data_IF_157845615474
#
_entry.id   IF_157845615474
#
_cell.length_a   1.000
_cell.length_b   1.000
_cell.length_c   1.000
_cell.angle_alpha   90.00
_cell.angle_beta   90.00
_cell.angle_gamma   90.00
#
_symmetry.space_group_name_H-M   'P 1'
#
loop_
_entity.id
_entity.type
_entity.pdbx_description
1 polymer ?
#
# COMPACT_ATOMS: atom_id res chain seq x y z
N UNK A 1 49.01 31.90 -5.67
CA UNK A 1 50.17 31.24 -6.20
C UNK A 1 49.37 30.20 -6.86
N UNK A 2 49.98 30.46 -8.48
CA UNK A 2 49.45 29.33 -9.23
C UNK A 2 48.71 28.23 -9.14
N UNK A 3 48.13 27.82 -10.22
CA UNK A 3 48.02 27.30 -11.82
C UNK A 3 47.77 25.46 -11.66
N UNK A 4 47.26 24.84 -11.99
CA UNK A 4 47.21 24.71 -13.79
C UNK A 4 45.99 23.69 -13.74
N UNK A 5 45.27 23.63 -14.68
CA UNK A 5 44.11 22.98 -15.51
C UNK A 5 45.31 22.62 -16.46
N UNK A 6 44.62 21.06 -16.77
CA UNK A 6 45.39 20.86 -18.16
C UNK A 6 43.90 20.01 -18.89
N UNK A 7 43.64 20.21 -19.61
CA UNK A 7 42.99 19.54 -21.23
C UNK A 7 44.21 18.68 -21.54
N UNK A 8 43.63 17.93 -22.31
CA UNK A 8 44.31 17.02 -23.37
C UNK A 8 43.04 16.57 -24.37
N UNK A 9 42.86 17.33 -25.69
CA UNK A 9 43.65 17.18 -26.93
C UNK A 9 42.80 15.66 -27.50
N UNK A 10 42.31 15.81 -28.47
CA UNK A 10 41.87 15.34 -29.97
C UNK A 10 42.97 14.95 -30.65
N UNK A 11 43.77 14.10 -31.09
CA UNK A 11 44.16 13.78 -32.20
C UNK A 11 43.30 12.55 -33.25
N UNK A 12 43.35 13.58 -34.38
CA UNK A 12 42.29 13.04 -35.94
C UNK A 12 43.38 11.51 -36.28
N UNK A 13 43.26 10.46 -36.79
CA UNK A 13 43.78 9.91 -37.74
C UNK A 13 42.89 9.53 -39.38
N UNK A 14 43.14 9.74 -40.41
CA UNK A 14 42.64 10.70 -41.67
C UNK A 14 43.98 9.31 -42.58
N UNK A 15 43.34 8.46 -43.35
CA UNK A 15 44.12 7.65 -43.86
C UNK A 15 42.97 7.99 -45.43
N UNK A 16 43.65 8.47 -46.45
CA UNK A 16 42.99 8.49 -47.68
C UNK A 16 44.06 8.23 -48.28
N UNK A 17 43.12 7.57 -49.73
CA UNK A 17 43.90 7.13 -51.32
C UNK A 17 42.88 6.23 -51.89
N UNK A 18 41.93 7.33 -52.84
CA UNK A 18 42.33 7.21 -53.84
C UNK A 18 42.41 6.11 -55.31
N UNK A 19 41.15 5.74 -54.96
CA UNK A 19 40.44 5.67 -56.64
C UNK A 19 41.32 4.77 -57.85
N UNK A 20 40.44 4.12 -58.28
CA UNK A 20 39.95 3.85 -59.49
C UNK A 20 39.04 3.43 -60.31
N UNK A 21 38.39 3.87 -61.65
CA UNK A 21 37.02 3.32 -62.59
C UNK A 21 37.11 1.98 -63.23
N UNK A 22 35.87 1.74 -63.34
CA UNK A 22 35.13 1.10 -64.42
C UNK A 22 34.51 0.20 -64.56
N UNK A 23 32.91 0.18 -65.35
CA UNK A 23 31.62 -0.94 -65.11
C UNK A 23 31.94 -1.83 -66.03
N UNK A 24 31.97 -3.31 -65.91
CA UNK A 24 31.43 -4.40 -66.92
C UNK A 24 30.19 -5.31 -66.70
N UNK A 25 28.91 -5.00 -67.31
CA UNK A 25 28.10 -5.23 -67.21
C UNK A 25 28.16 -7.19 -68.08
N UNK A 26 28.10 -7.57 -67.12
CA UNK A 26 28.06 -9.34 -67.81
C UNK A 26 26.19 -10.06 -67.12
N UNK A 27 25.90 -10.81 -67.84
CA UNK A 27 24.57 -10.84 -67.06
C UNK A 27 24.74 -12.06 -66.98
N UNK A 28 24.03 -12.70 -65.22
CA UNK A 28 24.31 -14.11 -64.91
C UNK A 28 22.40 -13.69 -64.01
N UNK A 29 21.72 -14.58 -64.62
CA UNK A 29 20.23 -15.02 -63.64
C UNK A 29 20.30 -15.51 -62.75
N UNK A 30 20.69 -15.23 -61.39
CA UNK A 30 20.86 -15.34 -60.52
C UNK A 30 19.08 -15.50 -59.86
N UNK A 31 18.76 -16.73 -59.28
CA UNK A 31 17.44 -16.93 -59.09
C UNK A 31 17.69 -16.23 -57.80
N UNK A 32 16.59 -15.12 -57.40
CA UNK A 32 16.68 -14.62 -56.38
C UNK A 32 15.40 -15.37 -55.80
N UNK A 33 15.61 -16.49 -55.32
CA UNK A 33 15.47 -17.37 -54.23
C UNK A 33 14.82 -16.25 -53.04
N UNK A 34 14.00 -15.44 -52.83
CA UNK A 34 13.11 -14.69 -52.17
C UNK A 34 13.22 -15.84 -50.62
N UNK A 35 14.55 -15.86 -50.18
CA UNK A 35 14.23 -16.29 -48.13
C UNK A 35 13.61 -14.89 -48.09
N UNK A 36 12.41 -15.59 -47.95
CA UNK A 36 11.51 -14.78 -46.73
C UNK A 36 12.62 -14.27 -45.54
N UNK A 37 12.66 -13.56 -45.25
CA UNK A 37 13.58 -13.25 -44.11
C UNK A 37 11.77 -13.01 -42.70
N UNK A 38 11.81 -14.49 -42.29
CA UNK A 38 10.81 -14.03 -41.10
C UNK A 38 11.88 -13.90 -39.97
N UNK A 39 11.57 -12.46 -39.55
CA UNK A 39 12.06 -12.23 -37.94
C UNK A 39 11.67 -13.50 -37.76
N UNK A 40 12.80 -14.22 -36.77
CA UNK A 40 12.71 -14.99 -35.88
C UNK A 40 12.73 -14.37 -34.53
N UNK A 41 12.62 -13.06 -34.51
CA UNK A 41 12.13 -12.11 -33.07
C UNK A 41 10.81 -12.26 -32.73
N UNK A 42 9.87 -12.12 -33.30
CA UNK A 42 8.65 -11.98 -32.70
C UNK A 42 7.87 -12.88 -31.66
N UNK A 43 8.15 -14.41 -31.88
CA UNK A 43 7.86 -15.63 -30.61
C UNK A 43 8.77 -15.56 -29.82
N UNK A 44 10.04 -15.04 -30.24
CA UNK A 44 10.85 -15.36 -28.95
C UNK A 44 10.95 -14.03 -28.36
N UNK A 45 10.66 -13.02 -28.81
CA UNK A 45 10.33 -11.50 -28.06
C UNK A 45 9.14 -12.12 -27.12
N UNK A 46 7.75 -12.53 -27.01
CA UNK A 46 6.94 -12.63 -26.40
C UNK A 46 6.67 -13.54 -25.85
N UNK A 47 7.65 -15.08 -25.89
CA UNK A 47 8.06 -15.91 -24.95
C UNK A 47 9.02 -14.78 -23.75
N UNK A 48 10.09 -14.48 -24.02
CA UNK A 48 11.19 -13.26 -22.98
C UNK A 48 10.09 -12.33 -22.72
N UNK A 49 9.23 -11.78 -23.10
CA UNK A 49 7.94 -11.02 -22.47
C UNK A 49 7.29 -11.81 -20.81
N UNK A 50 6.71 -13.06 -21.73
CA UNK A 50 5.92 -13.93 -20.80
C UNK A 50 6.70 -14.22 -20.04
N UNK A 51 8.35 -14.46 -19.77
CA UNK A 51 9.24 -15.09 -18.77
C UNK A 51 9.37 -14.04 -17.98
N UNK A 52 9.51 -12.86 -18.06
CA UNK A 52 9.98 -11.91 -17.52
C UNK A 52 8.30 -11.63 -17.00
N UNK A 53 7.05 -11.71 -17.12
CA UNK A 53 5.85 -11.14 -16.81
C UNK A 53 5.76 -12.43 -15.35
N UNK A 54 5.97 -13.69 -15.66
CA UNK A 54 5.74 -14.78 -15.04
C UNK A 54 6.52 -14.41 -13.84
N UNK A 55 8.11 -14.15 -13.96
CA UNK A 55 9.13 -13.89 -12.65
C UNK A 55 8.23 -12.34 -12.07
N UNK A 56 8.03 -11.58 -12.23
CA UNK A 56 7.24 -10.60 -11.85
C UNK A 56 5.84 -10.84 -11.14
N UNK A 57 5.03 -11.87 -11.49
CA UNK A 57 4.03 -11.70 -10.59
C UNK A 57 3.58 -12.86 -9.49
N UNK A 58 5.47 -13.82 -10.26
CA UNK A 58 5.64 -14.91 -8.88
C UNK A 58 6.36 -14.00 -7.80
N UNK A 59 7.08 -13.07 -7.89
CA UNK A 59 7.96 -12.70 -6.74
C UNK A 59 6.85 -11.71 -6.07
N UNK A 60 6.19 -10.38 -6.96
CA UNK A 60 5.19 -9.23 -6.06
C UNK A 60 4.37 -10.75 -5.32
N UNK A 61 3.73 -11.77 -5.99
CA UNK A 61 2.32 -11.80 -5.24
C UNK A 61 2.86 -13.08 -4.35
N UNK A 62 3.93 -13.89 -4.09
CA UNK A 62 4.39 -15.20 -3.65
C UNK A 62 5.80 -14.90 -3.22
N UNK A 63 6.28 -13.82 -3.24
CA UNK A 63 8.04 -13.88 -2.78
C UNK A 63 9.08 -14.67 -3.35
N UNK A 64 8.78 -15.80 -4.50
CA UNK A 64 9.31 -17.04 -4.85
C UNK A 64 9.16 -16.86 -6.31
N UNK A 65 10.82 -17.46 -6.66
CA UNK A 65 11.04 -17.73 -8.56
C UNK A 65 9.39 -18.04 -9.10
N UNK A 66 9.01 -18.55 -10.23
CA UNK A 66 7.86 -18.39 -10.75
C UNK A 66 7.77 -20.33 -10.62
N UNK A 67 7.08 -21.23 -10.82
CA UNK A 67 7.13 -22.51 -11.32
C UNK A 67 7.24 -22.88 -12.48
N UNK A 68 7.84 -23.59 -12.76
CA UNK A 68 7.62 -24.42 -14.56
C UNK A 68 6.39 -23.72 -15.28
N UNK A 69 5.45 -24.44 -14.75
CA UNK A 69 4.13 -24.05 -15.36
C UNK A 69 3.88 -22.66 -15.48
N UNK A 70 3.93 -21.73 -14.77
CA UNK A 70 3.95 -20.40 -14.43
C UNK A 70 5.05 -19.87 -15.72
N UNK A 71 6.22 -19.96 -15.74
CA UNK A 71 7.23 -19.58 -16.36
C UNK A 71 6.88 -20.23 -17.93
N UNK A 72 6.04 -21.12 -18.20
CA UNK A 72 6.11 -21.53 -19.46
C UNK A 72 4.74 -21.03 -19.79
N UNK A 73 4.48 -20.58 -19.21
CA UNK A 73 2.36 -20.16 -19.89
C UNK A 73 2.71 -18.97 -20.26
N UNK A 74 1.37 -19.31 -21.84
CA UNK A 74 1.19 -18.74 -23.38
C UNK A 74 0.68 -17.12 -22.72
N UNK A 75 0.19 -16.91 -21.64
CA UNK A 75 -0.21 -15.72 -20.41
C UNK A 75 -0.26 -16.04 -19.21
N UNK A 76 0.66 -15.48 -18.71
CA UNK A 76 1.00 -15.79 -17.09
C UNK A 76 0.52 -15.15 -16.33
N UNK A 77 -0.42 -14.08 -16.86
CA UNK A 77 -1.50 -13.37 -16.19
C UNK A 77 -2.67 -14.30 -15.61
N UNK A 78 -2.57 -15.26 -16.09
CA UNK A 78 -3.92 -16.31 -15.96
C UNK A 78 -3.52 -17.10 -14.93
N UNK A 79 -1.94 -17.09 -14.06
CA UNK A 79 -1.68 -17.59 -12.90
C UNK A 79 -2.51 -16.97 -11.69
N UNK A 80 -2.62 -15.73 -12.12
CA UNK A 80 -2.59 -14.40 -10.72
C UNK A 80 -3.74 -15.28 -9.81
N UNK A 81 -4.74 -15.52 -9.75
CA UNK A 81 -5.93 -15.87 -8.92
C UNK A 81 -5.07 -17.26 -8.45
N UNK A 82 -4.25 -18.05 -8.78
CA UNK A 82 -3.86 -19.31 -7.54
C UNK A 82 -3.16 -18.81 -6.91
N UNK A 83 -2.14 -17.98 -7.28
CA UNK A 83 -1.00 -17.03 -6.92
C UNK A 83 -2.05 -16.14 -5.47
N UNK A 84 -2.73 -15.71 -5.59
CA UNK A 84 -3.81 -15.06 -4.91
C UNK A 84 -4.48 -15.70 -3.66
N UNK A 85 -4.47 -16.70 -4.13
CA UNK A 85 -5.00 -18.14 -3.31
C UNK A 85 -3.96 -18.70 -2.00
N UNK A 86 -2.70 -18.32 -2.13
CA UNK A 86 -1.61 -19.05 -1.30
C UNK A 86 -1.80 -18.24 0.16
N UNK A 87 -1.32 -18.80 1.00
CA UNK A 87 -1.27 -18.78 2.74
C UNK A 87 0.25 -17.54 1.99
N UNK A 88 1.16 -17.61 1.51
CA UNK A 88 2.22 -16.90 0.77
C UNK A 88 1.78 -15.22 0.36
N UNK A 89 0.96 -15.23 -0.25
CA UNK A 89 -0.02 -14.04 -0.57
C UNK A 89 -0.25 -13.54 0.57
N UNK A 90 -1.32 -13.93 1.43
CA UNK A 90 -2.11 -13.62 2.97
C UNK A 90 -0.55 -13.06 3.46
N UNK A 91 0.35 -13.77 3.76
CA UNK A 91 1.51 -13.36 4.60
C UNK A 91 2.52 -11.96 4.30
N UNK A 92 2.37 -12.16 2.99
CA UNK A 92 3.10 -10.81 2.43
C UNK A 92 2.58 -9.47 2.40
N UNK A 93 1.02 -9.93 1.80
CA UNK A 93 -0.06 -8.76 1.86
C UNK A 93 0.21 -7.85 3.42
N UNK A 94 -0.46 -8.68 4.38
CA UNK A 94 -0.57 -9.04 5.62
C UNK A 94 0.63 -7.53 6.13
N UNK A 95 2.02 -8.21 5.84
CA UNK A 95 3.19 -7.52 6.32
C UNK A 95 3.35 -6.35 6.06
N UNK A 96 2.90 -6.30 4.86
CA UNK A 96 2.98 -4.92 3.52
C UNK A 96 1.74 -3.69 4.65
N UNK A 97 0.78 -4.42 4.78
CA UNK A 97 -0.21 -3.44 5.22
C UNK A 97 0.06 -2.89 6.44
N UNK A 98 0.91 -3.92 7.24
CA UNK A 98 1.40 -3.77 8.70
C UNK A 98 1.94 -2.61 8.68
N UNK A 99 3.26 -2.37 8.01
CA UNK A 99 4.19 -1.64 7.23
C UNK A 99 3.60 -0.28 7.38
N UNK A 100 2.86 -0.25 6.44
CA UNK A 100 2.14 1.47 5.92
C UNK A 100 0.96 1.73 7.49
N UNK A 101 0.63 0.68 8.19
CA UNK A 101 -0.24 1.22 9.37
C UNK A 101 0.28 1.20 10.39
N UNK A 102 1.43 0.49 10.72
CA UNK A 102 2.01 0.68 11.89
C UNK A 102 2.66 1.78 12.30
N UNK A 103 3.63 2.58 11.48
CA UNK A 103 4.18 3.81 11.53
C UNK A 103 5.69 3.63 11.93
N UNK A 104 6.08 2.27 12.14
CA UNK A 104 7.39 2.06 12.92
C UNK A 104 7.72 0.85 13.00
N UNK A 105 8.66 -0.17 13.68
CA UNK A 105 8.72 -1.25 13.81
C UNK A 105 8.07 -1.85 15.83
N UNK A 106 7.71 -2.50 15.66
CA UNK A 106 7.27 -3.15 17.34
C UNK A 106 8.13 -3.78 17.90
N UNK A 107 7.63 -3.79 19.01
CA UNK A 107 9.22 -4.31 20.13
C UNK A 107 8.80 -5.43 20.07
N UNK A 108 7.70 -6.44 20.02
CA UNK A 108 7.68 -7.73 20.12
C UNK A 108 6.61 -8.33 18.76
N UNK A 109 6.83 -9.46 18.61
CA UNK A 109 5.90 -10.04 17.38
C UNK A 109 4.51 -10.15 17.88
N UNK A 110 4.32 -10.45 19.05
CA UNK A 110 2.50 -10.38 19.62
C UNK A 110 2.40 -9.51 19.60
N UNK A 111 2.52 -8.05 19.27
CA UNK A 111 2.22 -6.73 19.30
C UNK A 111 1.65 -6.59 17.98
N UNK A 112 1.37 -6.97 17.16
CA UNK A 112 1.28 -7.00 15.49
C UNK A 112 -0.58 -7.17 15.37
N UNK A 113 -1.57 -6.73 16.05
CA UNK A 113 -2.96 -6.64 15.27
C UNK A 113 -3.40 -6.34 13.90
N UNK A 114 -2.74 -5.61 13.43
CA UNK A 114 -3.02 -5.21 12.10
C UNK A 114 -2.49 -6.37 11.08
N UNK A 115 -0.92 -6.91 11.30
CA UNK A 115 -0.86 -8.35 10.83
C UNK A 115 -1.57 -9.11 11.01
N UNK A 116 -1.94 -9.83 12.25
CA UNK A 116 -2.76 -10.80 12.41
C UNK A 116 -4.27 -10.65 12.06
N UNK A 117 -4.84 -9.64 11.91
CA UNK A 117 -6.60 -9.46 11.23
C UNK A 117 -6.43 -9.32 9.88
N UNK A 118 -5.28 -8.84 9.48
CA UNK A 118 -4.98 -9.08 8.15
C UNK A 118 -5.25 -10.30 7.19
N UNK A 119 -4.26 -10.69 7.80
CA UNK A 119 -3.89 -12.24 7.56
C UNK A 119 -5.04 -13.21 7.36
N UNK A 120 -5.97 -13.23 8.70
CA UNK A 120 -6.98 -13.78 8.85
C UNK A 120 -8.33 -13.51 8.03
N UNK A 121 -8.67 -12.00 7.66
CA UNK A 121 -9.23 -11.61 6.60
C UNK A 121 -9.05 -11.85 5.06
N UNK A 122 -7.62 -12.06 4.56
CA UNK A 122 -7.25 -12.29 3.43
C UNK A 122 -7.32 -13.87 3.33
N UNK A 123 -6.98 -14.85 4.41
CA UNK A 123 -7.44 -16.15 4.40
C UNK A 123 -8.68 -16.64 4.32
N UNK A 124 -9.48 -15.97 4.95
CA UNK A 124 -11.05 -16.18 5.31
C UNK A 124 -11.53 -15.63 4.24
N UNK A 125 -10.80 -15.27 3.14
CA UNK A 125 -11.91 -14.83 2.08
C UNK A 125 -12.94 -13.36 2.30
N UNK A 126 -12.78 -12.71 3.43
CA UNK A 126 -13.85 -12.01 4.49
C UNK A 126 -13.75 -10.65 3.64
N UNK A 127 -14.84 -9.58 3.55
CA UNK A 127 -14.72 -8.26 2.89
C UNK A 127 -13.58 -7.64 3.70
N UNK A 128 -12.72 -7.12 2.72
CA UNK A 128 -11.58 -6.08 3.05
C UNK A 128 -11.74 -5.33 3.92
N UNK A 129 -13.06 -4.92 4.34
CA UNK A 129 -13.90 -3.88 5.57
C UNK A 129 -13.96 -4.17 6.77
N UNK A 130 -13.55 -5.82 6.55
CA UNK A 130 -13.31 -6.19 8.15
C UNK A 130 -12.27 -6.41 8.82
N UNK A 131 -11.35 -5.71 8.40
CA UNK A 131 -10.07 -5.27 8.38
C UNK A 131 -9.97 -3.89 9.86
N UNK A 132 -11.05 -3.06 9.09
CA UNK A 132 -11.37 -2.10 9.84
C UNK A 132 -12.37 -1.59 10.67
N UNK A 133 -13.73 -2.49 10.63
CA UNK A 133 -14.95 -2.25 10.86
C UNK A 133 -15.18 -4.01 11.82
N UNK A 134 -14.58 -4.68 11.52
CA UNK A 134 -14.74 -6.29 11.80
C UNK A 134 -14.75 -6.14 13.15
N UNK A 135 -16.34 -7.27 13.94
CA UNK A 135 -16.21 -7.25 15.18
C UNK A 135 -15.16 -8.53 15.94
N UNK A 136 -14.24 -7.79 15.96
CA UNK A 136 -12.95 -9.04 16.22
C UNK A 136 -12.31 -8.24 17.77
N UNK A 137 -11.53 -9.42 18.39
CA UNK A 137 -10.90 -9.25 19.20
C UNK A 137 -9.32 -9.99 18.86
N UNK A 138 -8.27 -9.22 19.18
CA UNK A 138 -6.84 -9.58 18.92
C UNK A 138 -6.01 -9.20 20.05
N UNK A 139 -5.61 -10.95 20.37
CA UNK A 139 -4.96 -11.05 21.53
C UNK A 139 -4.14 -11.81 21.22
N UNK A 140 -2.63 -11.13 22.20
CA UNK A 140 -1.40 -12.03 22.52
C UNK A 140 -1.87 -13.71 22.61
N UNK A 141 -0.86 -14.31 21.75
CA UNK A 141 -1.24 -15.61 22.82
C UNK A 141 -0.26 -16.03 23.85
N UNK A 142 -0.30 -16.40 24.77
CA UNK A 142 0.33 -16.99 25.90
C UNK A 142 1.68 -17.22 25.47
N UNK A 143 2.14 -18.41 24.73
CA UNK A 143 3.17 -18.56 23.81
C UNK A 143 3.80 -17.38 23.99
N UNK A 144 4.87 -16.91 23.98
CA UNK A 144 6.17 -16.01 23.00
C UNK A 144 6.08 -16.25 22.31
N UNK A 145 5.66 -15.40 21.22
CA UNK A 145 6.29 -16.16 19.84
C UNK A 145 5.05 -16.82 18.78
N UNK A 146 4.00 -17.16 19.86
CA UNK A 146 3.00 -17.68 18.51
C UNK A 146 2.03 -16.74 18.17
N UNK A 147 2.08 -15.82 18.56
CA UNK A 147 1.64 -14.39 17.84
C UNK A 147 0.35 -14.66 18.40
N UNK A 148 -0.72 -13.78 17.81
CA UNK A 148 -1.93 -13.56 18.08
C UNK A 148 -3.15 -14.57 17.66
N UNK A 149 -4.28 -14.56 18.54
CA UNK A 149 -5.25 -14.79 18.48
C UNK A 149 -6.31 -13.72 17.67
N UNK A 150 -7.35 -14.06 16.86
CA UNK A 150 -8.35 -13.30 16.30
C UNK A 150 -10.16 -13.90 16.65
N UNK A 151 -10.72 -13.69 17.46
CA UNK A 151 -11.68 -13.92 18.43
C UNK A 151 -12.69 -12.71 17.45
N UNK A 152 -14.30 -13.40 17.54
CA UNK A 152 -15.44 -12.51 17.65
C UNK A 152 -15.44 -11.89 18.97
N UNK A 153 -15.92 -10.44 19.07
CA UNK A 153 -16.31 -9.56 19.84
C UNK A 153 -17.40 -8.36 18.98
N UNK A 154 -18.24 -8.93 19.80
CA UNK A 154 -19.40 -8.00 19.41
C UNK A 154 -19.30 -6.45 19.42
N UNK A 155 -18.04 -5.77 20.35
CA UNK A 155 -17.86 -4.43 20.81
C UNK A 155 -16.43 -4.41 19.84
N UNK A 156 -16.23 -4.94 18.83
CA UNK A 156 -15.31 -4.84 18.64
C UNK A 156 -15.06 -4.34 17.07
N UNK A 157 -14.34 -3.04 16.74
CA UNK A 157 -13.66 -2.33 15.48
C UNK A 157 -12.40 -2.63 14.60
N UNK A 158 -12.73 -3.50 14.01
CA UNK A 158 -11.44 -3.94 13.50
C UNK A 158 -10.15 -4.18 14.59
N UNK A 159 -8.90 -4.01 13.73
CA UNK A 159 -7.80 -3.67 14.61
C UNK A 159 -7.52 -2.67 15.51
N UNK A 160 -8.57 -1.51 15.65
CA UNK A 160 -8.79 -0.14 16.28
C UNK A 160 -8.87 -0.46 17.90
N UNK A 161 -9.83 -1.50 17.58
CA UNK A 161 -10.23 -1.67 19.48
C UNK A 161 -8.84 -2.53 20.01
N UNK A 162 -8.22 -3.24 19.27
CA UNK A 162 -7.18 -3.75 19.84
C UNK A 162 -6.74 -3.42 20.37
N UNK A 163 -6.41 -4.10 22.12
CA UNK A 163 -5.26 -3.35 23.07
C UNK A 163 -4.34 -3.26 22.74
N UNK A 164 -3.58 -3.96 22.06
CA UNK A 164 -2.51 -3.65 22.01
C UNK A 164 -2.14 -2.72 20.86
N UNK A 165 -2.89 -2.41 19.65
CA UNK A 165 -3.32 -0.92 19.08
C UNK A 165 -3.56 0.20 19.70
N UNK A 166 -4.32 0.36 20.50
CA UNK A 166 -4.82 1.63 21.39
C UNK A 166 -3.73 1.97 22.14
N UNK A 167 -3.07 1.00 23.40
CA UNK A 167 -2.16 1.22 24.13
C UNK A 167 -0.71 1.70 23.19
N UNK A 168 -0.61 1.49 22.00
CA UNK A 168 0.54 1.99 21.36
C UNK A 168 -0.11 3.44 21.03
N UNK A 169 -1.31 3.44 20.60
CA UNK A 169 -1.24 5.06 19.96
C UNK A 169 -2.59 6.14 21.05
N UNK A 170 -2.22 5.55 22.22
CA UNK A 170 -2.70 6.51 23.14
C UNK A 170 -2.54 7.55 23.28
N UNK A 171 -1.20 8.08 22.81
CA UNK A 171 -0.52 9.05 23.02
C UNK A 171 -0.39 9.79 24.64
N UNK A 172 0.19 11.01 24.96
CA UNK A 172 0.42 11.43 25.95
C UNK A 172 -0.67 12.68 26.40
N UNK A 173 -1.63 12.97 25.87
CA UNK A 173 -2.61 14.44 25.90
C UNK A 173 -2.96 14.33 27.32
N UNK A 174 -3.07 15.25 28.17
CA UNK A 174 -2.79 15.27 29.55
C UNK A 174 -4.71 15.40 29.66
N UNK A 175 -5.31 15.21 29.17
CA UNK A 175 -6.73 14.83 29.14
C UNK A 175 -7.30 13.48 28.83
N UNK A 176 -5.80 12.59 28.51
CA UNK A 176 -5.99 11.16 28.02
C UNK A 176 -7.15 11.01 26.68
N UNK A 177 -6.83 12.23 25.67
CA UNK A 177 -7.73 12.17 24.69
C UNK A 177 -6.81 11.41 23.76
N UNK A 178 -6.82 10.20 22.83
CA UNK A 178 -6.05 9.62 21.90
C UNK A 178 -5.82 10.32 20.32
N UNK A 179 -5.09 11.49 20.80
CA UNK A 179 -5.03 12.42 19.12
C UNK A 179 -4.11 11.63 18.09
N UNK A 180 -3.28 10.69 18.92
CA UNK A 180 -2.64 9.92 17.99
C UNK A 180 -3.54 9.03 17.23
N UNK A 181 -4.50 8.06 17.91
CA UNK A 181 -4.93 7.22 17.47
C UNK A 181 -6.29 7.65 16.47
N UNK A 182 -6.37 8.92 16.89
CA UNK A 182 -7.31 9.38 15.66
C UNK A 182 -7.14 9.87 14.46
N UNK A 183 -5.85 10.22 14.33
CA UNK A 183 -4.74 10.65 13.26
C UNK A 183 -4.63 9.30 12.40
N UNK A 184 -4.25 8.52 13.34
CA UNK A 184 -4.43 6.84 12.59
C UNK A 184 -5.76 6.55 11.81
N UNK A 185 -6.81 6.43 12.87
CA UNK A 185 -7.83 6.11 12.13
C UNK A 185 -8.22 6.29 10.75
N UNK A 186 -7.97 7.84 10.74
CA UNK A 186 -8.84 8.56 9.42
C UNK A 186 -7.32 8.35 8.54
N UNK A 187 -6.02 8.17 8.80
CA UNK A 187 -4.98 8.39 8.07
C UNK A 187 -4.97 6.63 7.26
N UNK A 188 -5.13 5.37 8.58
CA UNK A 188 -5.36 4.03 7.57
C UNK A 188 -6.44 3.90 6.99
N UNK A 189 -7.34 4.71 6.86
CA UNK A 189 -8.69 4.56 6.14
C UNK A 189 -8.65 5.17 4.99
N UNK A 190 -8.52 6.35 4.89
CA UNK A 190 -8.53 7.21 4.07
C UNK A 190 -6.91 7.63 2.98
N UNK A 191 -5.98 7.53 3.61
CA UNK A 191 -4.87 7.48 3.47
C UNK A 191 -4.11 9.33 3.88
N UNK A 192 -4.92 9.90 4.45
CA UNK A 192 -4.75 11.31 4.73
C UNK A 192 -3.44 11.30 5.78
N UNK A 193 -2.28 11.95 4.99
CA UNK A 193 -1.03 12.68 5.61
C UNK A 193 -1.19 13.92 6.06
N UNK A 194 -0.80 14.24 7.53
CA UNK A 194 -0.99 15.61 7.71
C UNK A 194 1.02 15.68 8.53
N UNK A 195 1.61 16.55 7.83
CA UNK A 195 2.86 17.30 8.16
C UNK A 195 2.20 18.22 9.69
N UNK A 196 3.20 17.84 10.56
CA UNK A 196 3.35 17.74 12.21
C UNK A 196 3.65 19.20 12.37
N UNK A 197 3.32 20.53 12.49
CA UNK A 197 4.51 21.41 13.27
C UNK A 197 5.77 21.44 13.67
N UNK A 198 6.35 21.65 13.78
CA UNK A 198 7.59 21.77 13.90
C UNK A 198 7.32 22.31 15.60
N UNK A 199 7.32 21.98 17.04
CA UNK A 199 7.13 22.48 17.73
C UNK A 199 8.40 22.97 18.87
N UNK A 200 8.49 24.17 18.78
CA UNK A 200 9.70 24.87 20.00
C UNK A 200 9.32 24.28 21.66
N UNK A 201 10.54 24.15 21.94
CA UNK A 201 10.36 23.99 23.61
C UNK A 201 9.41 25.10 24.41
N UNK A 202 8.44 24.50 25.08
CA UNK A 202 7.56 25.63 25.68
C UNK A 202 6.18 25.93 24.82
N UNK A 203 6.27 25.15 23.46
CA UNK A 203 4.88 25.60 22.79
C UNK A 203 3.73 24.81 23.55
N UNK A 204 2.67 25.55 23.40
CA UNK A 204 1.23 25.24 24.08
C UNK A 204 0.77 24.09 23.32
N UNK A 205 0.74 22.78 23.98
CA UNK A 205 0.41 21.45 23.53
C UNK A 205 -1.15 21.24 23.80
N UNK A 206 -1.74 22.08 24.28
CA UNK A 206 -3.32 22.20 25.25
C UNK A 206 -4.26 21.93 24.41
N UNK A 207 -5.34 21.87 24.36
CA UNK A 207 -6.45 21.98 23.44
C UNK A 207 -6.68 23.57 23.20
N UNK A 208 -5.93 24.36 23.91
CA UNK A 208 -6.36 26.14 23.89
C UNK A 208 -4.82 26.08 23.05
N UNK A 209 -3.79 25.88 23.00
CA UNK A 209 -2.81 25.97 21.77
C UNK A 209 -3.35 25.57 20.19
N UNK A 210 -3.83 24.30 20.43
CA UNK A 210 -4.12 23.43 19.18
C UNK A 210 -5.02 24.28 18.49
N UNK A 211 -5.72 25.58 19.24
CA UNK A 211 -6.55 26.57 17.94
C UNK A 211 -5.63 27.73 17.92
N UNK A 212 -4.43 27.50 17.52
CA UNK A 212 -3.39 28.41 17.17
C UNK A 212 -3.94 28.67 16.00
N UNK A 213 -3.65 29.54 15.04
CA UNK A 213 -3.56 29.73 13.54
C UNK A 213 -2.97 28.56 12.67
N UNK A 214 -1.37 27.93 13.27
CA UNK A 214 -1.20 26.46 12.55
C UNK A 214 -1.33 25.34 13.11
N UNK A 215 -2.46 25.45 13.70
CA UNK A 215 -3.14 23.92 14.36
C UNK A 215 -3.83 23.52 13.61
N UNK A 216 -5.21 24.79 14.17
CA UNK A 216 -6.42 25.15 14.06
C UNK A 216 -7.27 24.24 12.87
N UNK A 217 -6.60 24.34 11.68
CA UNK A 217 -7.04 24.31 10.59
C UNK A 217 -7.07 21.83 10.98
N UNK A 218 -5.67 21.46 11.35
CA UNK A 218 -6.02 19.93 11.15
C UNK A 218 -6.62 19.39 12.65
N UNK A 219 -6.99 19.99 13.90
CA UNK A 219 -7.30 20.27 15.07
C UNK A 219 -9.17 20.37 14.73
N UNK A 220 -9.40 21.24 14.53
CA UNK A 220 -10.58 21.47 14.64
C UNK A 220 -11.73 22.12 13.50
N UNK A 221 -11.02 22.75 12.16
CA UNK A 221 -11.76 23.04 10.94
C UNK A 221 -11.52 22.01 9.93
N UNK A 222 -11.37 21.17 10.03
CA UNK A 222 -10.85 20.25 8.79
C UNK A 222 -11.87 19.18 9.01
N UNK A 223 -12.35 18.50 7.76
CA UNK A 223 -13.41 17.75 7.17
C UNK A 223 -12.91 16.57 8.30
N UNK A 224 -11.60 16.22 8.71
CA UNK A 224 -11.17 14.91 8.94
C UNK A 224 -10.80 15.78 10.76
N UNK A 225 -10.93 16.49 11.15
CA UNK A 225 -10.47 17.62 12.47
C UNK A 225 -10.23 16.34 13.51
N UNK A 226 -9.18 16.48 13.99
CA UNK A 226 -8.64 15.22 14.67
C UNK A 226 -8.80 15.46 16.33
N UNK A 227 -8.73 16.56 16.79
CA UNK A 227 -9.84 16.44 18.08
C UNK A 227 -11.14 16.35 18.24
N UNK A 228 -12.02 16.53 17.45
CA UNK A 228 -13.67 16.02 16.92
C UNK A 228 -13.38 14.59 16.88
N UNK A 229 -12.66 14.23 15.66
CA UNK A 229 -12.29 12.38 16.01
C UNK A 229 -12.06 11.74 17.35
N UNK A 230 -11.11 12.69 18.00
CA UNK A 230 -10.47 11.98 19.11
C UNK A 230 -11.47 12.25 20.21
N UNK A 231 -12.67 13.16 20.00
CA UNK A 231 -14.21 12.89 21.06
C UNK A 231 -14.68 12.03 20.78
N UNK A 232 -14.46 11.09 20.03
CA UNK A 232 -15.68 9.86 19.58
C UNK A 232 -14.54 8.49 19.82
N UNK A 233 -13.24 8.84 20.45
CA UNK A 233 -12.65 7.59 20.76
C UNK A 233 -12.94 7.48 22.36
N UNK A 234 -12.48 6.43 23.15
CA UNK A 234 -12.23 6.45 24.36
C UNK A 234 -11.41 7.37 25.13
N UNK A 235 -11.29 7.68 26.20
CA UNK A 235 -10.68 8.59 27.03
C UNK A 235 -9.63 7.38 28.08
N UNK A 236 -7.94 7.53 27.21
CA UNK A 236 -6.95 7.34 28.42
C UNK A 236 -7.21 7.16 29.79
N UNK A 237 -6.96 6.60 30.38
CA UNK A 237 -6.09 6.66 31.99
C UNK A 237 -5.02 6.07 32.28
N UNK A 238 -4.19 6.44 33.53
CA UNK A 238 -3.55 6.06 33.43
C UNK A 238 -2.53 6.08 32.64
N UNK A 239 -0.83 5.57 32.64
CA UNK A 239 0.32 5.33 31.35
C UNK A 239 1.02 4.16 31.18
N UNK A 240 1.36 3.66 30.79
CA UNK A 240 2.05 2.35 30.24
C UNK A 240 1.39 1.42 30.42
N UNK A 241 1.91 0.13 31.52
CA UNK A 241 0.91 -0.74 31.40
C UNK A 241 -0.48 -0.94 32.45
N UNK A 242 -0.44 -0.13 32.94
CA UNK A 242 -1.39 -0.16 33.99
C UNK A 242 -2.27 1.31 33.04
N UNK A 243 -2.64 1.41 31.98
CA UNK A 243 -3.43 2.10 30.70
C UNK A 243 -4.93 1.55 30.65
N UNK A 244 -5.62 2.07 31.36
CA UNK A 244 -7.39 1.89 30.55
C UNK A 244 -8.21 3.10 29.97
N UNK A 245 -8.62 2.39 29.19
CA UNK A 245 -10.08 3.17 28.45
C UNK A 245 -11.18 3.02 28.64
N UNK A 246 -11.96 4.47 28.89
CA UNK A 246 -12.73 4.60 29.32
C UNK A 246 -13.93 4.88 28.29
N UNK A 247 -15.00 4.73 27.75
CA UNK A 247 -15.91 5.52 27.43
C UNK A 247 -16.16 7.19 27.51
N UNK A 248 -16.32 7.47 26.28
CA UNK A 248 -15.92 8.66 26.20
C UNK A 248 -16.94 9.43 26.43
N UNK A 249 -17.25 10.76 27.60
CA UNK A 249 -18.68 11.56 27.53
C UNK A 249 -18.82 12.85 26.49
N UNK A 250 -17.74 13.12 25.29
CA UNK A 250 -17.97 13.99 24.38
C UNK A 250 -19.50 13.99 24.00
N UNK A 251 -19.93 13.28 23.78
CA UNK A 251 -21.28 13.12 22.87
C UNK A 251 -21.06 13.01 21.45
N UNK A 252 -22.21 13.10 21.14
CA UNK A 252 -22.09 12.81 19.42
C UNK A 252 -21.33 13.64 18.83
N UNK A 253 -20.67 13.81 17.77
CA UNK A 253 -20.01 15.49 16.92
C UNK A 253 -20.02 14.87 15.47
N UNK A 254 -20.51 16.36 14.57
CA UNK A 254 -20.16 16.45 13.13
C UNK A 254 -18.81 16.19 12.43
N UNK A 255 -19.20 15.16 11.91
CA UNK A 255 -17.89 14.94 10.81
C UNK A 255 -18.58 14.45 9.87
N UNK A 256 -17.43 14.69 8.79
CA UNK A 256 -18.19 14.00 7.08
C UNK A 256 -19.79 14.17 6.65
N UNK A 257 -19.80 15.80 7.12
CA UNK A 257 -21.49 16.11 7.15
C UNK A 257 -22.32 15.45 7.65
N UNK A 258 -21.91 14.39 8.60
CA UNK A 258 -23.14 13.48 9.46
C UNK A 258 -23.23 13.88 10.92
N UNK A 259 -23.95 13.65 11.54
CA UNK A 259 -23.61 13.24 13.05
C UNK A 259 -23.20 12.10 13.08
N UNK A 260 -21.74 11.46 13.91
CA UNK A 260 -21.24 10.47 14.24
C UNK A 260 -21.56 10.39 15.81
N UNK A 261 -22.28 9.09 16.44
CA UNK A 261 -22.23 8.88 17.70
C UNK A 261 -20.76 8.40 18.55
N UNK A 262 -19.79 7.81 17.70
CA UNK A 262 -18.90 6.72 18.41
C UNK A 262 -17.83 6.82 17.34
N UNK A 263 -16.75 6.25 17.72
CA UNK A 263 -16.01 5.28 16.40
C UNK A 263 -16.28 4.45 16.00
N UNK A 264 -17.28 3.39 16.16
CA UNK A 264 -17.49 1.93 15.69
C UNK A 264 -18.43 2.97 14.28
N UNK A 265 -19.59 4.16 14.47
CA UNK A 265 -20.10 4.98 13.52
C UNK A 265 -18.92 5.47 12.45
N UNK A 266 -17.52 5.83 13.11
CA UNK A 266 -16.97 6.72 12.63
C UNK A 266 -16.27 6.01 11.72
N UNK A 267 -15.84 4.73 12.07
CA UNK A 267 -14.86 3.79 10.98
C UNK A 267 -15.78 3.50 9.99
N UNK A 268 -16.50 3.18 10.33
CA UNK A 268 -18.10 2.64 9.76
C UNK A 268 -18.35 3.71 8.16
N UNK A 269 -18.27 4.64 8.81
CA UNK A 269 -18.34 6.47 7.74
C UNK A 269 -17.26 6.69 6.88
N UNK A 270 -15.99 6.32 7.47
CA UNK A 270 -14.68 6.45 6.71
C UNK A 270 -14.87 5.13 5.54
N UNK A 271 -14.84 4.36 5.82
CA UNK A 271 -14.73 3.03 5.52
C UNK A 271 -16.07 2.90 3.77
N UNK A 272 -16.76 3.31 3.93
CA UNK A 272 -18.14 3.47 3.51
C UNK A 272 -17.58 4.84 2.24
N UNK A 273 -16.36 5.72 2.61
CA UNK A 273 -16.07 6.78 1.55
C UNK A 273 -14.95 6.45 0.47
N UNK A 274 -15.26 7.07 -0.69
CA UNK A 274 -14.69 7.39 -1.84
C UNK A 274 -12.88 7.35 -1.60
N UNK A 275 -12.12 8.08 -0.43
CA UNK A 275 -10.86 8.29 0.26
C UNK A 275 -10.46 6.53 0.59
N UNK A 276 -11.66 6.02 1.60
CA UNK A 276 -11.04 4.53 1.54
C UNK A 276 -10.73 3.71 0.06
N UNK A 277 -11.58 3.61 -0.36
CA UNK A 277 -11.47 3.05 -1.91
C UNK A 277 -10.50 3.19 -2.70
N UNK A 278 -10.38 4.67 -2.52
CA UNK A 278 -8.86 5.25 -3.25
C UNK A 278 -7.73 4.67 -2.54
N UNK A 279 -7.87 4.83 -1.31
CA UNK A 279 -6.54 4.25 0.04
C UNK A 279 -6.05 3.11 -0.54
N UNK A 280 -7.36 2.44 -0.60
CA UNK A 280 -6.88 1.05 -0.80
C UNK A 280 -6.90 0.74 -1.66
N UNK A 281 -6.45 0.78 -3.48
CA UNK A 281 -6.50 0.50 -4.31
C UNK A 281 -4.56 1.38 -4.29
N UNK A 282 -4.95 2.17 -3.93
CA UNK A 282 -3.42 2.75 -3.53
C UNK A 282 -2.24 2.27 -2.60
N UNK A 283 -2.66 1.36 -1.75
CA UNK A 283 -2.45 0.72 -1.14
C UNK A 283 -1.37 -0.72 -1.99
N UNK A 284 -2.62 -1.31 -2.80
CA UNK A 284 -2.28 -2.59 -4.08
C UNK A 284 -1.59 -1.85 -4.94
N UNK A 285 -1.36 -0.89 -5.69
CA UNK A 285 -0.40 -0.17 -6.40
C UNK A 285 1.10 -0.01 -5.57
N UNK A 286 0.64 0.77 -4.28
CA UNK A 286 2.32 0.19 -3.37
C UNK A 286 2.60 -1.05 -3.66
N UNK A 287 1.96 -1.95 -3.23
CA UNK A 287 2.10 -3.30 -2.79
C UNK A 287 2.70 -4.19 -4.39
N UNK A 288 2.40 -3.74 -5.46
CA UNK A 288 2.61 -4.68 -6.80
C UNK A 288 3.98 -3.43 -7.55
N UNK A 289 3.88 -2.23 -7.35
CA UNK A 289 4.92 -1.20 -7.76
C UNK A 289 5.71 -0.80 -7.01
N UNK A 290 5.99 -0.78 -5.72
CA UNK A 290 6.42 0.04 -4.94
C UNK A 290 6.04 1.26 -4.87
N UNK A 291 5.15 2.11 -5.30
CA UNK A 291 4.87 3.44 -5.27
C UNK A 291 3.26 3.45 -5.77
N UNK A 292 3.12 4.53 -5.25
CA UNK A 292 1.79 4.64 -5.72
C UNK A 292 1.43 4.67 -7.19
N UNK A 293 -0.10 4.85 -7.26
CA UNK A 293 -0.67 5.21 -8.48
C UNK A 293 0.27 6.62 -9.39
N UNK A 294 -0.17 6.48 -10.62
CA UNK A 294 0.34 7.85 -11.28
C UNK A 294 -0.93 7.92 -12.37
N UNK A 295 -1.26 9.17 -12.94
CA UNK A 295 -1.62 9.68 -14.26
C UNK A 295 -2.62 9.03 -15.33
N UNK A 296 -1.12 7.92 -15.59
CA UNK A 296 -1.71 7.36 -16.77
C UNK A 296 -2.79 6.35 -16.35
N UNK A 297 -2.10 5.48 -15.32
CA UNK A 297 -3.02 4.18 -14.29
C UNK A 297 -4.50 4.27 -14.31
N UNK A 298 -4.96 5.61 -14.59
CA UNK A 298 -6.43 5.77 -14.26
C UNK A 298 -7.20 4.43 -14.77
N UNK A 299 -7.39 4.22 -15.61
CA UNK A 299 -8.10 2.64 -16.58
C UNK A 299 -8.12 1.58 -15.56
N UNK A 300 -6.92 1.71 -14.75
CA UNK A 300 -6.61 0.21 -14.37
C UNK A 300 -6.55 0.21 -12.77
N UNK A 301 -6.48 1.83 -12.78
CA UNK A 301 -6.92 2.24 -10.82
C UNK A 301 -8.21 2.18 -11.09
N UNK A 302 -8.99 2.14 -11.14
CA UNK A 302 -10.51 2.44 -11.59
C UNK A 302 -11.36 0.86 -11.78
N UNK A 303 -10.44 0.19 -12.42
CA UNK A 303 -10.51 -1.22 -12.25
C UNK A 303 -10.55 -1.96 -11.04
N UNK A 304 -9.79 -1.52 -10.53
CA UNK A 304 -9.16 -1.69 -9.06
C UNK A 304 -10.19 -1.37 -8.16
N UNK A 305 -11.18 -0.17 -7.94
CA UNK A 305 -11.60 0.42 -7.44
C UNK A 305 -13.18 -0.35 -7.82
N UNK A 306 -13.50 -0.61 -8.71
CA UNK A 306 -14.48 -1.18 -8.99
C UNK A 306 -14.60 -2.81 -8.72
N UNK A 307 -13.55 -3.30 -8.84
CA UNK A 307 -13.60 -4.78 -8.62
C UNK A 307 -13.26 -5.12 -6.68
N UNK A 308 -12.87 -4.29 -6.17
CA UNK A 308 -12.97 -4.02 -4.61
C UNK A 308 -14.76 -3.97 -4.07
N UNK A 309 -14.97 -3.13 -5.11
CA UNK A 309 -16.60 -2.65 -4.74
C UNK A 309 -17.43 -4.14 -5.19
N UNK A 310 -17.35 -4.51 -6.14
CA UNK A 310 -17.90 -5.63 -6.80
C UNK A 310 -17.57 -6.77 -5.87
N UNK A 311 -16.21 -7.21 -5.42
CA UNK A 311 -16.18 -8.66 -4.93
C UNK A 311 -15.88 -8.62 -3.30
N UNK A 312 -15.97 -7.52 -2.68
CA UNK A 312 -15.42 -7.05 -1.34
C UNK A 312 -14.11 -7.31 -0.87
N UNK A 313 -13.22 -8.12 -1.65
CA UNK A 313 -12.00 -8.90 -0.82
C UNK A 313 -10.52 -8.02 -1.68
N UNK A 314 -9.88 -7.95 -1.02
CA UNK A 314 -8.45 -7.43 -1.14
C UNK A 314 -7.47 -7.94 -2.64
N UNK A 315 -7.88 -9.49 -2.64
CA UNK A 315 -7.52 -10.56 -3.46
C UNK A 315 -8.22 -9.37 -5.27
N UNK A 316 -8.94 -9.38 -5.21
CA UNK A 316 -10.15 -8.80 -6.81
C UNK A 316 -9.02 -7.64 -6.82
N UNK A 317 -9.29 -6.97 -5.29
CA UNK A 317 -8.10 -5.30 -6.04
C UNK A 317 -6.95 -5.50 -6.54
N UNK A 318 -5.81 -6.78 -6.42
CA UNK A 318 -5.09 -7.19 -6.38
C UNK A 318 -5.00 -7.74 -8.19
N UNK A 319 -5.85 -8.30 -8.20
CA UNK A 319 -6.03 -9.24 -9.48
C UNK A 319 -6.18 -8.12 -10.34
N UNK A 320 -7.31 -7.42 -10.41
CA UNK A 320 -7.32 -6.11 -11.57
C UNK A 320 -6.20 -5.69 -11.92
N UNK A 321 -5.18 -5.18 -10.65
CA UNK A 321 -4.56 -4.58 -11.26
C UNK A 321 -2.99 -5.76 -12.19
N UNK A 322 -3.23 -6.86 -10.95
CA UNK A 322 -1.97 -7.75 -11.52
C UNK A 322 -2.34 -8.47 -12.81
N UNK A 323 -3.76 -8.61 -13.54
CA UNK A 323 -4.24 -9.03 -14.92
C UNK A 323 -4.05 -7.88 -15.62
N UNK A 324 -3.70 -6.90 -15.59
CA UNK A 324 -3.97 -5.58 -16.84
C UNK A 324 -2.33 -6.16 -17.62
N UNK A 325 -2.56 -5.64 -18.69
CA UNK A 325 -0.94 -5.82 -19.44
C UNK A 325 -0.50 -4.81 -19.18
N UNK A 326 -0.16 -3.68 -18.70
CA UNK A 326 0.73 -2.77 -18.52
C UNK A 326 1.49 -3.25 -16.94
N UNK A 327 0.97 -4.36 -16.09
CA UNK A 327 1.71 -4.75 -14.93
C UNK A 327 3.01 -5.16 -15.66
N UNK A 328 2.78 -6.19 -16.93
CA UNK A 328 4.01 -7.27 -17.31
C UNK A 328 4.72 -6.71 -17.84
N UNK A 329 4.87 -4.85 -18.51
CA UNK A 329 5.12 -4.14 -19.34
C UNK A 329 6.11 -3.22 -18.79
N UNK A 330 6.13 -2.88 -17.64
CA UNK A 330 6.56 -1.54 -16.92
C UNK A 330 7.59 -1.70 -15.67
#
# INVERSE_FOLDING_TARGET
MLSKSRSFSRKTLRISLVALLAPVLAGGVALVTKRSAHAEGAEADKAEVNERCAVRISIALAGKSPDPALLSAPDPRAGVDALLATPEFADRYARFINSEFSGGPISNANDDPVYYLAKHVITQKKPWTELFQGQYDVTPLATAGAGMAVENDPDGVGFFRTQSWMKRYAGNEDKGLMLVAAFRIVQNTTGLELVPSVGAPGDDRSALGRKANACKGCHFDSWYAIDTVANLLPVRQGQGDTMTFNPTKAGPQQLLGKTIQNDKQLVQALVASDGWRFNQCRQVFKFLYGRPENQCESKVFDACVAALDTQKTIQAAVAAVAKDASFCTN
#
